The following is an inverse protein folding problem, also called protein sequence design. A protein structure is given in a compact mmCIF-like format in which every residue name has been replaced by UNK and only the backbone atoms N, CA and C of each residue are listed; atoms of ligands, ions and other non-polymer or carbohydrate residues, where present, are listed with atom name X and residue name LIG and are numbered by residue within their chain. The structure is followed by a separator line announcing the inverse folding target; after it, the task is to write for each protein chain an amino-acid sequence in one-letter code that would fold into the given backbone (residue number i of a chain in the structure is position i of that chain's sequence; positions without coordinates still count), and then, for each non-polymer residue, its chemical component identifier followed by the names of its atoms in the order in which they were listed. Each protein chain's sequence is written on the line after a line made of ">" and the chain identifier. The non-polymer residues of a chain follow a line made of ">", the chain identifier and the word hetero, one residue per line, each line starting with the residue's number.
data_IF_641683690367
#
_entry.id   IF_641683690367
#
_cell.length_a   1.000
_cell.length_b   1.000
_cell.length_c   1.000
_cell.angle_alpha   90.00
_cell.angle_beta   90.00
_cell.angle_gamma   90.00
#
_symmetry.space_group_name_H-M   'P 1'
#
loop_
_entity.id
_entity.type
_entity.pdbx_description
1 polymer ?
#
# COMPACT_ATOMS: atom_id res chain seq x y z
N UNK A 1 12.29 13.77 -8.49
CA UNK A 1 10.92 13.97 -9.80
C UNK A 1 9.96 14.75 -8.50
N UNK A 2 9.57 15.81 -8.98
CA UNK A 2 8.39 16.80 -7.94
C UNK A 2 7.41 16.03 -8.05
N UNK A 3 7.14 15.54 -9.76
CA UNK A 3 5.84 15.08 -10.34
C UNK A 3 5.20 13.50 -9.28
N UNK A 4 6.29 12.73 -9.36
CA UNK A 4 5.94 11.22 -9.31
C UNK A 4 6.12 11.03 -7.43
N UNK A 5 6.53 12.56 -6.85
CA UNK A 5 6.35 12.36 -5.10
C UNK A 5 4.90 13.10 -5.13
N UNK A 6 4.55 14.10 -6.23
CA UNK A 6 3.04 14.61 -5.65
C UNK A 6 2.16 13.61 -6.41
N UNK A 7 2.29 12.42 -7.16
CA UNK A 7 1.26 11.09 -7.38
C UNK A 7 1.33 10.22 -5.93
N UNK A 8 2.38 10.43 -5.54
CA UNK A 8 2.50 9.45 -4.54
C UNK A 8 1.91 9.66 -3.51
N UNK A 9 1.74 11.68 -3.05
CA UNK A 9 0.89 11.71 -2.23
C UNK A 9 -0.82 12.25 -2.42
N UNK A 10 -0.56 12.29 -3.47
CA UNK A 10 -2.33 12.07 -4.13
C UNK A 10 -2.72 10.67 -4.09
N UNK A 11 -1.88 9.37 -4.33
CA UNK A 11 -2.18 8.14 -3.75
C UNK A 11 -2.65 7.87 -2.49
N UNK A 12 -1.81 8.44 -1.09
CA UNK A 12 -2.41 8.73 -0.10
C UNK A 12 -3.39 9.84 0.53
N UNK A 13 -3.54 10.53 -0.29
CA UNK A 13 -4.78 11.37 0.17
C UNK A 13 -5.81 10.55 -0.77
N UNK A 14 -5.87 9.41 -1.69
CA UNK A 14 -7.22 9.09 -2.11
C UNK A 14 -6.97 7.62 -0.91
N UNK A 15 -6.01 7.15 -0.76
CA UNK A 15 -6.05 6.09 0.35
C UNK A 15 -6.87 6.61 1.67
N UNK A 16 -6.59 7.75 1.74
CA UNK A 16 -7.88 8.38 3.34
C UNK A 16 -8.82 8.38 2.82
N UNK A 17 -9.36 9.20 1.78
CA UNK A 17 -10.66 9.48 1.62
C UNK A 17 -11.55 8.07 1.01
N UNK A 18 -10.98 7.11 0.67
CA UNK A 18 -11.62 6.16 0.36
C UNK A 18 -11.93 5.27 1.48
N UNK A 19 -11.10 5.08 2.14
CA UNK A 19 -11.33 4.61 3.51
C UNK A 19 -12.16 5.07 4.40
N UNK A 20 -12.12 6.78 4.68
CA UNK A 20 -13.36 7.49 5.14
C UNK A 20 -14.65 7.32 4.66
N UNK A 21 -14.95 7.10 3.17
CA UNK A 21 -15.92 6.87 2.29
C UNK A 21 -17.04 5.79 2.49
N UNK A 22 -15.51 4.99 2.29
CA UNK A 22 -16.31 3.42 2.72
C UNK A 22 -16.95 2.83 3.86
N UNK A 23 -16.13 3.40 4.96
CA UNK A 23 -16.51 3.48 6.26
C UNK A 23 -18.09 3.92 6.58
N UNK A 24 -18.03 5.25 6.26
CA UNK A 24 -19.20 5.88 6.06
C UNK A 24 -20.41 5.42 5.07
N UNK A 25 -20.30 4.64 4.09
CA UNK A 25 -20.92 4.14 3.52
C UNK A 25 -21.57 3.11 4.33
N UNK A 26 -21.05 2.03 4.77
CA UNK A 26 -21.44 0.71 5.82
C UNK A 26 -22.05 1.45 6.95
N UNK A 27 -22.34 2.85 6.87
CA UNK A 27 -22.45 3.08 8.36
C UNK A 27 -21.60 3.07 9.89
N UNK A 28 -20.23 2.15 9.74
CA UNK A 28 -19.62 2.23 10.36
C UNK A 28 -18.66 3.06 11.10
N UNK A 29 -18.80 2.93 12.59
CA UNK A 29 -17.89 4.23 13.21
C UNK A 29 -16.59 3.59 13.21
N UNK A 30 -15.55 4.71 13.54
CA UNK A 30 -13.90 3.77 13.95
C UNK A 30 -13.58 3.12 14.84
N UNK A 31 -14.18 2.40 15.44
CA UNK A 31 -14.18 1.45 16.58
C UNK A 31 -14.74 0.33 15.56
N UNK A 32 -16.22 0.42 15.01
CA UNK A 32 -16.33 -0.71 14.18
C UNK A 32 -15.56 -1.49 13.65
N UNK A 33 -15.22 -0.66 12.54
CA UNK A 33 -14.08 -0.56 11.32
C UNK A 33 -13.13 -1.31 12.06
N UNK A 34 -12.33 -0.93 13.12
CA UNK A 34 -10.63 -1.30 13.63
C UNK A 34 -11.24 -2.55 14.01
N UNK A 35 -12.27 -2.78 15.03
CA UNK A 35 -12.90 -4.19 15.51
C UNK A 35 -12.58 -5.49 14.28
N UNK A 36 -13.77 -4.93 13.06
CA UNK A 36 -13.65 -5.67 11.73
C UNK A 36 -12.21 -5.72 11.39
N UNK A 37 -11.65 -5.10 11.12
CA UNK A 37 -10.22 -5.22 10.81
C UNK A 37 -9.20 -5.85 11.55
N UNK A 38 -9.56 -5.90 12.92
CA UNK A 38 -8.77 -6.35 13.89
C UNK A 38 -7.51 -5.09 13.91
N UNK A 39 -7.30 -3.89 13.92
CA UNK A 39 -6.50 -3.31 14.39
C UNK A 39 -6.75 -2.07 15.45
N UNK A 40 -6.12 -1.68 15.96
CA UNK A 40 -6.70 -0.52 16.90
C UNK A 40 -7.13 0.35 16.03
N UNK A 41 -8.63 1.18 17.14
CA UNK A 41 -8.97 2.70 16.94
C UNK A 41 -7.65 3.32 16.98
N UNK A 42 -6.64 3.64 17.11
CA UNK A 42 -5.77 4.54 17.29
C UNK A 42 -5.13 4.51 16.04
N UNK A 43 -4.92 3.30 15.05
CA UNK A 43 -4.85 3.17 13.79
C UNK A 43 -5.55 3.79 12.59
N UNK A 44 -6.87 3.75 12.86
CA UNK A 44 -8.00 4.27 11.61
C UNK A 44 -7.81 5.57 12.14
N UNK A 45 -7.91 5.89 13.45
CA UNK A 45 -8.19 7.21 13.67
C UNK A 45 -6.87 8.17 12.73
N UNK A 46 -5.52 7.75 13.04
CA UNK A 46 -4.53 8.29 12.10
C UNK A 46 -4.35 8.07 11.39
N UNK A 47 -5.00 7.45 9.91
CA UNK A 47 -5.17 7.07 8.87
C UNK A 47 -6.17 8.10 8.54
N UNK A 48 -7.34 8.07 9.40
CA UNK A 48 -8.04 9.02 8.90
C UNK A 48 -7.17 10.70 9.11
N UNK A 49 -6.99 10.90 10.01
CA UNK A 49 -6.28 11.97 9.83
C UNK A 49 -5.28 12.43 8.69
N UNK A 50 -4.69 11.84 8.15
CA UNK A 50 -3.71 11.97 6.97
C UNK A 50 -2.10 11.56 7.86
N UNK A 51 -2.16 10.70 8.49
CA UNK A 51 -1.03 10.01 9.18
C UNK A 51 -0.49 8.59 8.47
N UNK A 52 0.72 8.84 7.81
CA UNK A 52 1.47 8.19 6.85
C UNK A 52 2.04 6.92 7.66
N UNK A 53 2.17 7.05 8.75
CA UNK A 53 3.28 6.36 9.42
C UNK A 53 1.97 4.89 10.00
N UNK A 54 1.91 3.94 8.73
CA UNK A 54 1.10 2.64 9.27
C UNK A 54 1.73 1.73 8.12
N UNK A 55 1.81 0.58 9.05
CA UNK A 55 1.90 -0.81 8.06
C UNK A 55 1.56 -1.64 6.99
N UNK A 56 1.84 -1.84 5.86
CA UNK A 56 0.69 -2.37 4.76
C UNK A 56 -0.50 -3.10 5.48
N UNK A 57 0.26 -3.68 6.15
CA UNK A 57 -0.60 -5.03 6.47
C UNK A 57 -2.13 -4.01 7.38
N UNK A 58 -1.43 -3.18 8.29
CA UNK A 58 -2.84 -2.51 8.99
C UNK A 58 -3.70 -2.20 7.22
N UNK A 59 -3.33 -1.33 6.25
CA UNK A 59 -4.25 -1.22 4.97
C UNK A 59 -4.54 -2.34 4.89
N UNK A 60 -4.01 -3.63 4.71
CA UNK A 60 -4.48 -4.80 3.97
C UNK A 60 -5.52 -5.02 4.97
N UNK A 61 -5.53 -5.33 6.45
CA UNK A 61 -6.77 -5.21 6.99
C UNK A 61 -7.86 -4.58 7.06
N UNK A 62 -7.68 -3.30 7.10
CA UNK A 62 -8.68 -2.40 6.19
C UNK A 62 -9.98 -2.33 5.26
N UNK A 63 -8.87 -3.20 4.30
CA UNK A 63 -8.71 -3.11 3.25
C UNK A 63 -10.03 -4.25 3.10
N UNK A 64 -9.43 -5.37 3.47
CA UNK A 64 -10.46 -6.89 3.77
C UNK A 64 -11.44 -6.38 4.31
N UNK A 65 -11.47 -5.58 5.48
CA UNK A 65 -12.45 -5.30 6.38
C UNK A 65 -13.83 -4.48 5.15
N UNK A 66 -13.37 -3.51 4.74
CA UNK A 66 -13.76 -2.86 4.27
C UNK A 66 -14.66 -3.77 2.20
N UNK A 67 -14.09 -5.02 2.34
CA UNK A 67 -14.21 -5.70 0.77
C UNK A 67 -13.78 -5.48 -0.29
N UNK A 68 -12.66 -4.56 -0.63
CA UNK A 68 -11.98 -3.75 -0.88
C UNK A 68 -10.66 -4.74 -1.63
N UNK A 69 -10.28 -4.40 -3.02
CA UNK A 69 -8.70 -5.26 -3.11
C UNK A 69 -7.69 -3.97 -2.34
N UNK A 70 -6.73 -3.86 -2.08
CA UNK A 70 -5.71 -3.32 -0.87
C UNK A 70 -5.08 -2.27 -1.83
N UNK A 71 -4.61 -2.56 -3.14
CA UNK A 71 -4.28 -1.74 -3.94
C UNK A 71 -4.93 -0.55 -4.79
N UNK A 72 -6.35 -1.09 -5.09
CA UNK A 72 -7.37 -0.12 -5.37
C UNK A 72 -8.06 0.96 -4.34
N UNK A 73 -7.13 1.09 -3.00
CA UNK A 73 -7.74 2.05 -1.89
C UNK A 73 -6.66 3.20 -1.93
N UNK A 74 -5.52 2.75 -3.16
CA UNK A 74 -5.06 3.82 -3.25
C UNK A 74 -5.32 4.73 -5.04
N UNK A 75 -6.03 4.20 -5.41
CA UNK A 75 -6.53 4.48 -7.12
C UNK A 75 -8.12 5.60 -6.94
N UNK A 76 -8.53 5.93 -7.58
CA UNK A 76 -9.41 6.45 -7.83
C UNK A 76 -10.77 6.12 -7.69
N UNK A 77 -10.80 4.73 -7.77
CA UNK A 77 -12.19 3.83 -7.61
C UNK A 77 -11.99 2.30 -7.19
N UNK A 78 -12.55 2.71 -5.81
CA UNK A 78 -11.90 0.75 -4.81
C UNK A 78 -12.45 -0.04 -5.78
N UNK A 79 -11.78 -1.17 -5.52
CA UNK A 79 -12.48 -2.35 -6.44
C UNK A 79 -12.84 -3.67 -5.47
N UNK A 80 -14.04 -3.99 -5.56
CA UNK A 80 -14.43 -5.40 -4.65
C UNK A 80 -13.36 -6.43 -4.83
N UNK A 81 -13.36 -6.85 -3.50
CA UNK A 81 -12.32 -7.73 -3.35
C UNK A 81 -12.73 -9.25 -3.83
N UNK A 82 -12.50 -9.85 -4.38
CA UNK A 82 -12.86 -11.76 -5.24
C UNK A 82 -12.12 -12.48 -3.80
N UNK A 83 -12.84 -13.49 -3.83
CA UNK A 83 -12.39 -14.90 -2.50
C UNK A 83 -11.21 -15.31 -3.18
N UNK A 84 -10.15 -15.64 -2.83
CA UNK A 84 -9.17 -16.24 -3.00
C UNK A 84 -8.14 -15.47 -3.58
N UNK A 85 -8.21 -14.37 -3.27
CA UNK A 85 -7.08 -13.42 -3.67
C UNK A 85 -5.64 -13.68 -2.97
N UNK A 86 -4.52 -13.05 -3.52
CA UNK A 86 -3.23 -14.04 -2.97
C UNK A 86 -2.67 -12.34 -2.03
N UNK A 87 -1.96 -13.50 -1.36
CA UNK A 87 -1.79 -12.55 -0.18
C UNK A 87 -0.74 -10.98 -0.36
N UNK A 88 -0.87 -9.96 0.47
CA UNK A 88 -0.51 -8.84 -0.07
C UNK A 88 0.94 -9.17 -0.36
N UNK A 89 1.63 -9.40 0.69
CA UNK A 89 2.67 -9.59 0.61
C UNK A 89 3.70 -10.30 -0.18
N UNK A 90 2.98 -11.38 -0.91
CA UNK A 90 2.83 -12.17 -2.11
C UNK A 90 2.88 -10.98 -3.58
N UNK A 91 1.81 -10.09 -3.46
CA UNK A 91 1.28 -9.11 -4.69
C UNK A 91 2.67 -8.62 -4.40
N UNK A 92 3.24 -7.45 -3.68
CA UNK A 92 4.12 -6.81 -3.54
C UNK A 92 5.38 -7.03 -4.28
N UNK A 93 5.47 -8.19 -3.60
CA UNK A 93 7.35 -9.28 -3.64
C UNK A 93 7.33 -9.40 -5.08
N UNK A 94 6.15 -9.76 -5.43
CA UNK A 94 6.41 -9.96 -7.21
C UNK A 94 5.94 -8.64 -8.15
N UNK A 95 5.43 -7.72 -8.09
CA UNK A 95 5.25 -6.27 -8.48
C UNK A 95 6.62 -5.31 -8.12
N UNK A 96 6.99 -5.82 -7.09
CA UNK A 96 8.29 -5.40 -6.63
C UNK A 96 9.70 -5.43 -7.72
N UNK A 97 10.18 -7.09 -8.07
CA UNK A 97 10.49 -7.60 -8.41
C UNK A 97 10.26 -7.24 -9.75
N UNK A 98 9.41 -7.40 -10.41
CA UNK A 98 8.90 -6.97 -11.40
C UNK A 98 9.44 -5.66 -12.47
N UNK A 99 9.01 -4.59 -11.57
CA UNK A 99 8.81 -3.27 -11.34
C UNK A 99 10.72 -3.14 -12.13
N UNK A 100 11.48 -3.95 -10.34
CA UNK A 100 12.82 -3.11 -10.74
C UNK A 100 14.04 -4.05 -11.98
N UNK A 101 13.18 -5.17 -11.93
CA UNK A 101 14.09 -5.77 -13.64
C UNK A 101 13.64 -4.88 -14.59
N UNK A 102 12.22 -4.50 -15.18
CA UNK A 102 11.93 -3.41 -15.82
C UNK A 102 13.16 -2.57 -16.48
N UNK A 103 13.47 -1.73 -15.21
CA UNK A 103 14.47 -0.82 -15.29
C UNK A 103 15.41 -1.42 -15.16
N UNK A 104 15.64 -2.43 -15.05
CA UNK A 104 17.57 -2.81 -15.09
C UNK A 104 18.51 -2.82 -13.51
N UNK A 105 17.32 -2.33 -12.44
CA UNK A 105 17.86 -2.26 -11.48
C UNK A 105 18.67 -3.33 -10.73
N UNK A 106 19.40 -3.41 -9.93
CA UNK A 106 19.82 -3.91 -8.99
C UNK A 106 19.47 -3.38 -7.33
N UNK A 107 18.97 -4.45 -6.41
CA UNK A 107 18.67 -4.28 -5.46
C UNK A 107 19.39 -3.24 -4.74
N UNK A 108 20.96 -3.42 -4.79
CA UNK A 108 21.80 -1.92 -4.45
C UNK A 108 21.85 -0.67 -4.81
N UNK A 109 21.19 -0.95 -6.53
CA UNK A 109 20.87 0.39 -6.89
C UNK A 109 19.68 0.99 -6.91
N UNK A 110 18.64 0.47 -6.97
CA UNK A 110 17.56 0.80 -6.19
C UNK A 110 17.60 1.43 -4.47
N UNK A 111 18.45 0.35 -4.10
CA UNK A 111 18.65 1.20 -2.40
C UNK A 111 19.25 2.73 -2.80
N UNK A 112 20.28 2.88 -3.16
CA UNK A 112 20.61 4.20 -3.64
C UNK A 112 19.73 5.18 -3.94
N UNK A 113 18.53 4.98 -5.40
CA UNK A 113 17.79 5.70 -5.15
C UNK A 113 16.88 6.12 -4.75
N UNK A 114 15.99 4.93 -3.66
CA UNK A 114 15.00 5.36 -3.13
C UNK A 114 15.56 5.67 -2.23
N UNK A 115 16.32 5.84 -1.05
CA UNK A 115 16.94 5.91 0.29
C UNK A 115 16.62 5.07 0.92
N UNK A 116 15.69 3.74 0.61
CA UNK A 116 15.64 2.29 1.53
C UNK A 116 16.90 2.03 1.35
N UNK A 117 16.81 0.80 2.65
CA UNK A 117 18.32 0.29 2.87
C UNK A 117 18.23 -0.97 1.94
N UNK A 118 18.86 -1.39 1.65
CA UNK A 118 19.25 -2.69 0.97
C UNK A 118 18.45 -3.91 1.53
N UNK A 119 18.98 -4.19 2.60
CA UNK A 119 18.07 -5.42 3.56
C UNK A 119 17.11 -5.17 3.59
N UNK A 120 16.24 -4.20 3.30
CA UNK A 120 14.41 -3.61 3.71
C UNK A 120 14.86 -4.26 1.79
N UNK A 121 14.65 -4.04 1.49
CA UNK A 121 14.12 -4.33 0.18
C UNK A 121 14.23 -5.45 -0.35
N UNK A 122 14.94 -6.35 0.00
CA UNK A 122 15.69 -8.43 -0.31
C UNK A 122 14.89 -9.01 0.75
N UNK A 123 13.91 -8.30 1.56
CA UNK A 123 13.45 -8.63 2.58
C UNK A 123 12.29 -8.79 2.36
N UNK A 124 11.70 -7.70 1.63
CA UNK A 124 10.37 -7.29 1.15
C UNK A 124 9.87 -8.09 -0.46
N UNK A 125 11.06 -8.41 -1.15
CA UNK A 125 11.31 -9.18 -2.05
C UNK A 125 11.42 -10.95 -1.72
N UNK A 126 11.79 -10.73 -0.24
CA UNK A 126 11.62 -12.69 -0.25
C UNK A 126 10.35 -12.52 0.86
N UNK A 127 9.41 -11.49 0.84
CA UNK A 127 8.23 -12.07 2.18
C UNK A 127 8.26 -11.81 3.42
N UNK A 128 9.82 -11.58 3.93
CA UNK A 128 10.36 -11.41 5.04
C UNK A 128 9.67 -10.48 5.90
N UNK A 129 9.31 -9.48 5.57
CA UNK A 129 8.87 -7.57 6.00
C UNK A 129 7.59 -7.34 5.34
N UNK A 130 6.77 -7.00 6.44
CA UNK A 130 5.77 -5.93 6.07
C UNK A 130 6.46 -4.77 6.30
N UNK A 131 6.20 -3.84 5.61
CA UNK A 131 6.74 -2.92 5.20
C UNK A 131 6.23 -1.73 5.81
N UNK A 132 6.19 -0.14 5.83
CA UNK A 132 5.74 0.92 6.04
C UNK A 132 4.95 1.45 4.90
N UNK A 133 4.05 2.29 5.25
CA UNK A 133 3.83 3.03 3.74
C UNK A 133 4.78 4.16 3.40
N UNK A 134 5.27 5.07 3.91
CA UNK A 134 6.74 5.83 3.72
C UNK A 134 7.48 5.07 3.10
N UNK A 135 7.81 3.69 3.21
CA UNK A 135 8.98 3.18 2.73
C UNK A 135 8.42 2.66 0.62
N UNK A 136 7.09 2.08 1.34
CA UNK A 136 6.55 1.63 -0.29
C UNK A 136 6.69 3.14 -1.41
N UNK A 137 6.37 4.17 -0.51
CA UNK A 137 6.23 5.49 -1.14
C UNK A 137 7.58 5.74 -1.71
N UNK A 138 8.42 5.43 -0.89
CA UNK A 138 10.12 5.98 -1.42
C UNK A 138 10.35 4.73 -2.63
N UNK A 139 9.92 3.21 -2.57
CA UNK A 139 10.14 2.90 -3.50
C UNK A 139 9.50 3.04 -4.73
N UNK A 140 7.94 3.04 -4.26
CA UNK A 140 7.07 3.64 -6.10
C UNK A 140 8.14 4.73 -6.77
N UNK A 141 8.11 5.65 -6.01
CA UNK A 141 8.77 6.91 -6.79
C UNK A 141 10.29 6.48 -7.35
N UNK A 142 10.95 5.35 -6.38
CA UNK A 142 12.24 5.46 -7.35
C UNK A 142 11.80 4.16 -8.23
N UNK A 143 11.20 3.49 -8.49
CA UNK A 143 10.81 2.71 -9.49
C UNK A 143 9.67 3.68 -10.51
N UNK A 144 9.30 4.49 -10.69
CA UNK A 144 8.45 5.55 -11.46
C UNK A 144 6.92 4.56 -11.36
N UNK A 145 6.78 3.88 -10.03
CA UNK A 145 5.10 3.16 -10.45
C UNK A 145 4.31 3.48 -9.17
N UNK A 146 3.20 3.42 -8.92
CA UNK A 146 2.16 3.96 -7.93
C UNK A 146 2.47 2.59 -6.91
N UNK A 147 1.36 3.62 -6.22
CA UNK A 147 1.14 1.94 -5.01
C UNK A 147 0.16 1.58 -5.81
N UNK A 148 -0.97 1.93 -6.05
CA UNK A 148 -2.09 1.02 -6.71
C UNK A 148 -1.64 -0.41 -7.68
N UNK A 149 0.02 0.52 -8.59
CA UNK A 149 0.36 -0.80 -9.12
C UNK A 149 1.43 -2.05 -8.50
N UNK A 150 1.67 -1.26 -7.62
CA UNK A 150 2.42 -2.48 -6.87
C UNK A 150 1.81 -2.99 -5.79
N UNK A 151 0.78 -2.70 -5.09
CA UNK A 151 -0.12 -3.69 -4.43
C UNK A 151 -1.25 -4.25 -5.03
N UNK A 152 -1.88 -4.11 -6.54
CA UNK A 152 -2.42 -4.81 -7.15
C UNK A 152 -2.36 -6.25 -8.07
N UNK A 153 -3.42 -6.70 -7.88
CA UNK A 153 -3.29 -8.46 -8.04
C UNK A 153 -3.63 -8.54 -9.63
N UNK A 154 -2.70 -8.31 -9.99
CA UNK A 154 -2.33 -8.68 -11.54
C UNK A 154 -1.58 -7.30 -12.44
N UNK A 155 -0.11 -7.66 -12.99
CA UNK A 155 0.28 -6.71 -13.86
C UNK A 155 -0.64 -7.46 -14.92
N UNK A 156 -1.32 -6.67 -15.73
CA UNK A 156 -2.11 -7.03 -17.14
C UNK A 156 -1.04 -6.63 -18.17
#
# INVERSE_FOLDING_TARGET
>A
MPELASKTSESFDLLVANVIALRAKGNWSTRALAEQAHVSRRSVMSLESGHSKLSLSIVDNLARALGVQTGSLFGKRPVAREDGGALIGVVLAQNLVSARKKLRLTQGKLSQESGVNRAVIANIERQARNPSLPTLMKLAIALDSSLEALLSDSPK
#
